data_IF_857553666759
#
_entry.id   IF_857553666759
#
_cell.length_a   1.000
_cell.length_b   1.000
_cell.length_c   1.000
_cell.angle_alpha   90.00
_cell.angle_beta   90.00
_cell.angle_gamma   90.00
#
_symmetry.space_group_name_H-M   'P 1'
#
loop_
_entity.id
_entity.type
_entity.pdbx_description
1 polymer ?
#
# COMPACT_ATOMS: atom_id res chain seq x y z
N UNK A 1 -23.14 -0.43 11.73
CA UNK A 1 -23.04 0.76 10.61
C UNK A 1 -21.40 1.48 11.02
N UNK A 2 -20.63 0.90 9.97
CA UNK A 2 -19.35 1.20 9.97
C UNK A 2 -18.92 2.34 10.42
N UNK A 3 -18.17 3.01 11.59
CA UNK A 3 -17.95 4.72 11.90
C UNK A 3 -17.03 5.37 11.05
N UNK A 4 -17.37 6.24 11.30
CA UNK A 4 -15.80 7.01 9.76
C UNK A 4 -14.62 7.26 10.51
N UNK A 5 -14.68 6.82 11.89
CA UNK A 5 -13.51 6.69 12.42
C UNK A 5 -12.80 5.41 12.03
N UNK A 6 -13.00 4.10 11.91
CA UNK A 6 -12.92 3.04 11.40
C UNK A 6 -12.29 2.93 10.45
N UNK A 7 -12.72 3.81 9.10
CA UNK A 7 -12.56 4.25 7.64
C UNK A 7 -11.38 5.20 7.66
N UNK A 8 -11.12 5.91 8.73
CA UNK A 8 -9.44 6.78 8.79
C UNK A 8 -8.51 5.72 9.34
N UNK A 9 -9.17 4.55 10.43
CA UNK A 9 -7.94 4.08 10.69
C UNK A 9 -7.93 2.68 9.68
N UNK A 10 -8.69 2.85 8.46
CA UNK A 10 -8.05 1.79 7.39
C UNK A 10 -7.03 2.55 6.46
N UNK A 11 -7.65 3.97 6.20
CA UNK A 11 -6.65 5.05 5.77
C UNK A 11 -5.46 5.00 5.81
N UNK A 12 -4.98 5.22 7.87
CA UNK A 12 -3.92 5.83 8.09
C UNK A 12 -2.76 4.26 7.69
N UNK A 13 -3.54 2.72 8.09
CA UNK A 13 -2.77 1.50 7.80
C UNK A 13 -2.38 1.07 6.33
N UNK A 14 -3.36 1.69 5.51
CA UNK A 14 -2.78 1.75 3.82
C UNK A 14 -2.02 2.44 3.61
N UNK A 15 -2.15 4.08 4.42
CA UNK A 15 -0.43 5.05 4.16
C UNK A 15 0.41 4.12 4.36
N UNK A 16 0.48 3.16 5.24
CA UNK A 16 1.41 2.66 6.18
C UNK A 16 1.79 1.77 5.58
N UNK A 17 1.36 0.71 4.92
CA UNK A 17 1.72 -0.14 4.01
C UNK A 17 2.30 0.26 2.69
N UNK A 18 1.70 1.33 2.36
CA UNK A 18 2.65 1.47 0.97
C UNK A 18 3.85 2.46 1.08
N UNK A 19 3.92 3.02 2.49
CA UNK A 19 5.51 3.40 3.28
C UNK A 19 6.47 2.32 3.03
N UNK A 20 5.63 1.36 3.74
CA UNK A 20 6.62 0.34 3.57
C UNK A 20 6.97 -0.32 2.43
N UNK A 21 5.96 -0.51 1.66
CA UNK A 21 6.38 -1.29 0.42
C UNK A 21 7.43 -0.09 -0.46
N UNK A 22 7.26 0.70 -0.02
CA UNK A 22 7.88 2.03 -1.14
C UNK A 22 9.59 1.55 -0.92
N UNK A 23 9.55 2.04 0.90
CA UNK A 23 11.13 1.60 1.42
C UNK A 23 11.61 -0.10 0.89
N UNK A 24 10.99 -1.19 0.70
CA UNK A 24 11.62 -2.21 -0.10
C UNK A 24 11.84 -2.16 -1.51
N UNK A 25 10.68 -0.85 -2.16
CA UNK A 25 11.24 -0.95 -3.67
C UNK A 25 12.78 -0.15 -3.92
N UNK A 26 13.12 0.49 -2.08
CA UNK A 26 14.25 1.37 -2.20
C UNK A 26 15.47 0.29 -2.15
N UNK A 27 15.11 -0.54 -1.55
CA UNK A 27 15.73 -1.41 -0.34
C UNK A 27 16.77 -2.81 -2.02
N UNK A 28 15.64 -2.92 -2.42
CA UNK A 28 15.88 -3.94 -3.62
C UNK A 28 16.86 -3.14 -4.97
N UNK A 29 15.61 -1.69 -5.57
CA UNK A 29 16.89 -0.95 -6.21
C UNK A 29 18.50 -1.10 -6.07
N UNK A 30 18.81 -0.59 -4.68
CA UNK A 30 19.95 -0.42 -4.23
C UNK A 30 20.57 -1.82 -4.14
N UNK A 31 19.81 -3.19 -4.27
CA UNK A 31 20.33 -4.17 -4.01
C UNK A 31 20.85 -4.44 -5.70
N UNK A 32 20.18 -4.42 -6.60
CA UNK A 32 19.99 -4.08 -7.87
C UNK A 32 21.16 -3.68 -8.72
N UNK A 33 20.86 -2.03 -8.45
CA UNK A 33 22.13 -1.76 -8.33
C UNK A 33 23.78 -1.56 -8.46
N UNK A 34 23.91 -2.78 -7.01
CA UNK A 34 24.82 -3.25 -6.41
C UNK A 34 25.29 -3.98 -7.48
N UNK A 35 24.64 -5.47 -7.48
CA UNK A 35 25.20 -6.16 -8.59
C UNK A 35 24.90 -5.79 -10.18
N UNK A 36 24.27 -4.49 -10.68
CA UNK A 36 24.80 -4.24 -12.01
C UNK A 36 26.28 -3.67 -12.50
N UNK A 37 26.75 -2.85 -11.45
CA UNK A 37 27.99 -2.79 -10.85
C UNK A 37 29.18 -3.72 -10.48
N UNK A 38 28.90 -4.88 -10.42
CA UNK A 38 29.89 -5.85 -9.55
C UNK A 38 29.94 -6.96 -10.60
N UNK A 39 28.55 -7.07 -11.61
CA UNK A 39 28.81 -7.92 -13.30
C UNK A 39 29.36 -7.79 -13.79
N UNK A 40 29.82 -6.98 -14.42
CA UNK A 40 30.71 -6.23 -15.40
C UNK A 40 32.91 -6.87 -14.88
N UNK A 41 32.37 -6.40 -13.67
CA UNK A 41 33.90 -6.44 -12.45
C UNK A 41 34.03 -8.65 -12.57
N UNK A 42 32.83 -8.99 -12.41
CA UNK A 42 33.55 -10.21 -12.29
C UNK A 42 33.09 -10.84 -10.94
N UNK A 43 32.50 -10.26 -10.11
CA UNK A 43 32.36 -10.13 -8.52
C UNK A 43 31.13 -11.22 -8.31
N UNK A 44 30.24 -11.21 -9.18
CA UNK A 44 28.99 -11.78 -8.85
C UNK A 44 28.40 -12.68 -10.22
N UNK A 45 27.81 -13.13 -10.02
CA UNK A 45 27.21 -14.26 -11.15
C UNK A 45 26.04 -13.42 -12.24
N UNK A 46 25.80 -13.87 -13.51
CA UNK A 46 24.30 -13.31 -13.91
C UNK A 46 23.31 -13.52 -13.45
N UNK A 47 23.02 -15.23 -12.77
CA UNK A 47 21.89 -15.64 -11.60
C UNK A 47 21.82 -14.66 -10.78
N UNK A 48 22.62 -13.95 -10.25
CA UNK A 48 22.35 -12.97 -8.97
C UNK A 48 22.15 -11.24 -9.52
N UNK A 49 22.42 -11.14 -10.33
CA UNK A 49 22.14 -10.19 -10.98
C UNK A 49 20.56 -10.41 -11.38
N UNK A 50 20.12 -11.61 -12.09
CA UNK A 50 18.85 -11.39 -12.65
C UNK A 50 17.96 -11.92 -11.12
N UNK A 51 18.12 -12.24 -9.96
CA UNK A 51 17.19 -12.61 -9.15
C UNK A 51 17.17 -11.18 -8.31
N UNK A 52 18.12 -10.62 -8.24
CA UNK A 52 18.29 -9.10 -8.23
C UNK A 52 17.22 -7.63 -9.04
N UNK A 53 17.30 -8.65 -10.07
CA UNK A 53 16.17 -7.42 -11.07
C UNK A 53 14.71 -8.14 -10.72
N UNK A 54 14.92 -9.64 -10.82
CA UNK A 54 13.08 -9.86 -10.29
C UNK A 54 12.39 -9.85 -8.97
N UNK A 55 13.73 -9.24 -8.02
CA UNK A 55 13.32 -8.64 -6.58
C UNK A 55 13.01 -7.71 -6.67
N UNK A 56 13.71 -6.57 -7.47
CA UNK A 56 13.08 -5.13 -8.18
C UNK A 56 12.08 -4.77 -8.41
N UNK A 57 11.83 -6.03 -9.63
CA UNK A 57 10.27 -6.00 -10.28
C UNK A 57 9.05 -6.30 -9.40
N UNK A 58 9.48 -6.96 -8.41
CA UNK A 58 8.23 -7.71 -7.54
C UNK A 58 8.03 -7.11 -6.38
N UNK A 59 9.06 -6.05 -5.97
CA UNK A 59 8.59 -5.24 -4.98
C UNK A 59 7.84 -3.68 -5.41
N UNK A 60 8.12 -3.17 -7.10
CA UNK A 60 7.71 -2.43 -7.46
C UNK A 60 5.82 -3.06 -8.06
N UNK A 61 5.63 -4.28 -8.17
CA UNK A 61 4.63 -4.45 -8.04
C UNK A 61 3.66 -4.08 -6.81
N UNK A 62 4.59 -4.74 -6.03
CA UNK A 62 3.50 -5.03 -4.61
C UNK A 62 3.57 -3.53 -3.93
N UNK A 63 4.50 -2.27 -4.21
CA UNK A 63 4.45 -1.32 -4.10
C UNK A 63 2.56 -0.27 -4.86
N UNK A 64 3.08 -1.05 -5.97
CA UNK A 64 1.60 -0.41 -6.92
C UNK A 64 0.37 -0.69 -6.19
N UNK A 65 0.05 -2.44 -5.76
CA UNK A 65 -0.40 -2.52 -5.48
C UNK A 65 -1.54 -2.25 -4.38
N UNK A 66 -0.09 -1.52 -2.99
CA UNK A 66 -0.29 -0.93 -1.89
C UNK A 66 -0.79 0.15 -2.33
N UNK A 67 -0.33 1.19 -3.29
CA UNK A 67 -0.92 2.33 -3.86
C UNK A 67 -2.57 1.94 -4.32
N UNK A 68 -2.56 0.99 -4.90
CA UNK A 68 -4.39 0.81 -5.16
C UNK A 68 -5.20 0.44 -4.07
N UNK A 69 -4.51 -0.31 -2.56
CA UNK A 69 -5.07 -0.33 -1.69
C UNK A 69 -5.52 0.56 -1.05
N UNK A 70 -4.72 1.68 -0.64
CA UNK A 70 -4.37 3.03 -0.74
C UNK A 70 -5.57 4.44 -0.85
N UNK A 71 -5.69 3.77 -2.22
CA UNK A 71 -7.20 4.72 -3.54
C UNK A 71 -8.22 4.36 -2.80
N UNK A 72 -8.63 2.70 -2.76
CA UNK A 72 -9.65 2.23 -2.43
C UNK A 72 -9.86 2.58 -1.05
N UNK A 73 -9.11 2.80 0.16
CA UNK A 73 -9.56 3.33 1.35
C UNK A 73 -9.77 4.71 1.47
N UNK A 74 -9.36 5.65 1.01
CA UNK A 74 -9.68 7.24 0.77
C UNK A 74 -11.16 6.78 0.06
N UNK A 75 -11.35 6.38 -1.39
CA UNK A 75 -12.38 6.51 -2.18
C UNK A 75 -13.47 6.42 -1.15
N UNK A 76 -13.43 5.12 -0.16
CA UNK A 76 -14.66 4.39 0.80
C UNK A 76 -14.42 5.29 2.04
N UNK A 77 -13.54 5.99 2.39
CA UNK A 77 -14.44 7.17 3.60
C UNK A 77 -14.62 8.47 3.00
N UNK A 78 -14.22 8.81 1.40
CA UNK A 78 -15.06 9.81 0.63
C UNK A 78 -16.20 9.55 0.95
N UNK A 79 -16.76 8.35 0.10
CA UNK A 79 -18.27 8.42 0.17
C UNK A 79 -18.71 8.16 1.26
N UNK A 80 -18.24 8.16 2.49
CA UNK A 80 -18.99 8.00 3.82
C UNK A 80 -19.10 9.37 4.57
N UNK A 81 -17.94 10.75 3.85
CA UNK A 81 -18.65 11.80 3.81
C UNK A 81 -19.60 12.54 3.74
N UNK A 82 -19.78 11.97 2.35
CA UNK A 82 -20.54 12.30 1.30
C UNK A 82 -21.87 11.41 1.86
N UNK A 83 -21.99 10.96 2.11
CA UNK A 83 -23.63 10.47 2.61
C UNK A 83 -24.14 11.31 4.15
N UNK A 84 -23.05 11.43 5.01
CA UNK A 84 -23.29 12.08 6.00
C UNK A 84 -23.35 13.24 5.95
N UNK A 85 -23.00 13.81 4.98
CA UNK A 85 -24.01 15.12 4.79
C UNK A 85 -25.29 15.62 4.43
N UNK A 86 -25.83 14.79 4.27
CA UNK A 86 -27.23 14.27 4.51
C UNK A 86 -28.16 14.28 5.66
N UNK A 87 -28.49 15.11 6.66
CA UNK A 87 -28.88 15.22 7.90
C UNK A 87 -29.93 13.98 7.90
N UNK A 88 -30.02 12.23 7.90
CA UNK A 88 -30.44 11.50 8.12
C UNK A 88 -30.62 11.24 9.60
N UNK A 89 -31.22 11.30 10.15
CA UNK A 89 -31.46 10.92 11.68
C UNK A 89 -31.24 9.67 11.54
N UNK A 90 -30.30 8.93 12.49
CA UNK A 90 -30.84 7.91 12.73
C UNK A 90 -32.19 7.09 13.31
N UNK A 91 -32.83 6.80 12.66
CA UNK A 91 -34.29 6.28 13.53
C UNK A 91 -33.59 4.47 13.11
N UNK A 92 -32.98 4.37 14.25
CA UNK A 92 -33.41 3.47 14.89
C UNK A 92 -32.65 3.02 16.28
N UNK A 93 -32.89 3.78 17.17
CA UNK A 93 -33.22 3.64 18.78
C UNK A 93 -34.60 2.83 18.73
N UNK A 94 -34.99 1.70 18.46
CA UNK A 94 -35.91 0.95 19.63
C UNK A 94 -34.93 0.20 20.52
N UNK A 95 -34.85 0.61 21.80
CA UNK A 95 -34.44 -0.13 22.94
C UNK A 95 -35.90 -0.67 23.46
N UNK A 96 -36.57 -1.49 22.87
CA UNK A 96 -37.38 -2.12 23.61
C UNK A 96 -38.09 -3.77 22.69
N UNK A 97 -37.27 -4.88 23.39
CA UNK A 97 -37.93 -5.48 24.50
C UNK A 97 -36.73 -6.37 25.43
#
# INVERSE_FOLDING_TARGET
>A
KLDPKDLQTSVDSAIAAEAAEQARVKQTAAAFVRQQKLLPKGYTSKSEYDSAQAQLRSSQSALKAAQAQLANAREQLGYTSLIADAPGIITARQAEV
#
